data_IF_139360038520
#
_entry.id   IF_139360038520
#
_cell.length_a   1.000
_cell.length_b   1.000
_cell.length_c   1.000
_cell.angle_alpha   90.00
_cell.angle_beta   90.00
_cell.angle_gamma   90.00
#
_symmetry.space_group_name_H-M   'P 1'
#
loop_
_entity.id
_entity.type
_entity.pdbx_description
1 polymer ?
#
# COMPACT_ATOMS: atom_id res chain seq x y z
N UNK A 1 27.44 6.19 28.03
CA UNK A 1 28.46 5.31 27.44
C UNK A 1 29.31 6.25 26.35
N UNK A 2 30.20 6.77 26.09
CA UNK A 2 30.81 7.45 25.17
C UNK A 2 31.47 6.11 24.53
N UNK A 3 31.40 6.24 23.14
CA UNK A 3 31.66 5.07 22.08
C UNK A 3 33.01 6.31 21.58
N UNK A 4 34.52 6.51 21.51
CA UNK A 4 35.19 7.26 20.69
C UNK A 4 35.73 6.16 19.79
N UNK A 5 35.64 6.68 18.45
CA UNK A 5 35.74 6.04 17.32
C UNK A 5 36.63 6.68 16.40
N UNK A 6 37.97 5.93 16.22
CA UNK A 6 39.54 6.87 15.96
C UNK A 6 39.80 5.95 14.33
N UNK A 7 39.87 6.71 13.29
CA UNK A 7 40.40 6.14 11.82
C UNK A 7 41.72 5.88 12.21
N UNK A 8 42.67 5.23 12.07
CA UNK A 8 44.25 5.21 11.95
C UNK A 8 44.41 5.04 10.08
N UNK A 9 45.81 5.65 10.36
CA UNK A 9 46.14 5.64 9.22
C UNK A 9 46.46 4.40 8.02
N UNK A 10 45.95 3.61 8.69
CA UNK A 10 46.62 2.57 8.28
C UNK A 10 44.68 1.67 7.33
N UNK A 11 43.96 2.37 7.46
CA UNK A 11 42.61 1.75 7.51
C UNK A 11 41.69 1.08 8.32
N UNK A 12 42.14 0.62 9.38
CA UNK A 12 41.40 0.28 10.92
C UNK A 12 41.53 1.34 11.94
N UNK A 13 39.99 0.73 12.50
CA UNK A 13 39.35 1.26 12.84
C UNK A 13 39.21 0.93 14.70
N UNK A 14 39.62 2.05 15.01
CA UNK A 14 39.50 1.30 16.65
C UNK A 14 38.32 2.23 17.48
N UNK A 15 37.83 1.08 18.05
CA UNK A 15 36.63 1.53 19.14
C UNK A 15 37.48 1.71 20.53
N UNK A 16 37.20 2.75 20.88
CA UNK A 16 37.32 2.71 22.45
C UNK A 16 35.94 2.78 23.33
N UNK A 17 35.89 1.81 24.36
CA UNK A 17 34.49 1.69 25.02
C UNK A 17 34.95 2.10 26.51
N UNK A 18 35.87 2.84 27.13
CA UNK A 18 36.59 3.39 28.15
C UNK A 18 37.57 1.91 28.86
N UNK A 19 36.91 1.02 29.11
CA UNK A 19 37.53 -0.25 29.56
C UNK A 19 37.99 -1.24 28.75
N UNK A 20 37.60 -1.57 27.40
CA UNK A 20 38.08 -2.34 26.25
C UNK A 20 38.33 -1.29 24.80
N UNK A 21 39.41 -1.55 24.04
CA UNK A 21 39.97 -0.81 22.89
C UNK A 21 39.44 -2.35 22.08
N UNK A 22 38.83 -1.85 21.02
CA UNK A 22 38.80 -2.89 19.79
C UNK A 22 39.52 -2.83 18.57
N UNK A 23 40.17 -3.27 17.92
CA UNK A 23 40.98 -2.61 16.98
C UNK A 23 39.76 -3.79 15.69
N UNK A 24 39.42 -3.15 14.92
CA UNK A 24 39.12 -3.76 13.71
C UNK A 24 39.71 -3.72 12.49
N UNK A 25 40.26 -4.43 12.45
CA UNK A 25 41.22 -4.92 10.97
C UNK A 25 40.16 -4.64 9.78
N UNK A 26 40.61 -3.87 8.37
CA UNK A 26 40.05 -3.55 7.32
C UNK A 26 38.86 -5.10 7.08
N UNK A 27 39.59 -5.73 7.01
CA UNK A 27 38.63 -7.40 6.52
C UNK A 27 37.62 -7.56 7.68
N UNK A 28 37.71 -7.31 8.81
CA UNK A 28 36.48 -7.05 9.74
C UNK A 28 35.09 -6.52 9.72
N UNK A 29 35.82 -4.72 9.13
CA UNK A 29 34.97 -3.66 8.22
C UNK A 29 34.72 -4.12 7.19
N UNK A 30 35.23 -4.47 6.68
CA UNK A 30 34.31 -5.17 5.41
C UNK A 30 33.28 -5.98 5.66
N UNK A 31 33.38 -6.89 6.52
CA UNK A 31 32.61 -8.19 6.72
C UNK A 31 31.42 -7.71 7.38
N UNK A 32 31.66 -6.68 8.50
CA UNK A 32 30.91 -5.78 9.06
C UNK A 32 29.67 -5.34 8.47
N UNK A 33 30.51 -4.46 7.58
CA UNK A 33 29.41 -3.98 6.23
C UNK A 33 28.46 -4.99 5.17
N UNK A 34 29.27 -6.42 4.80
CA UNK A 34 28.28 -6.80 4.27
C UNK A 34 27.55 -7.48 5.55
N UNK A 35 27.38 -7.38 6.62
CA UNK A 35 26.78 -8.08 7.48
C UNK A 35 24.96 -6.81 7.66
N UNK A 36 25.76 -5.84 7.71
CA UNK A 36 24.37 -4.87 7.85
C UNK A 36 24.12 -4.36 6.56
N UNK A 37 24.54 -4.56 5.07
CA UNK A 37 24.12 -4.25 3.89
C UNK A 37 23.08 -5.59 3.77
N UNK A 38 23.95 -6.86 3.96
CA UNK A 38 22.50 -8.28 3.95
C UNK A 38 21.21 -8.16 5.15
N UNK A 39 21.58 -7.22 6.04
CA UNK A 39 20.30 -7.38 7.18
C UNK A 39 19.25 -6.24 6.49
N UNK A 40 20.30 -4.50 6.24
CA UNK A 40 19.03 -4.16 5.32
C UNK A 40 18.26 -4.46 4.24
N UNK A 41 18.91 -4.97 3.25
CA UNK A 41 18.17 -5.58 2.32
C UNK A 41 17.17 -6.75 2.32
N UNK A 42 17.51 -7.61 3.33
CA UNK A 42 16.73 -8.83 3.55
C UNK A 42 15.46 -8.29 4.16
N UNK A 43 15.56 -6.98 5.04
CA UNK A 43 14.35 -6.49 5.53
C UNK A 43 13.62 -6.26 4.80
N UNK A 44 13.92 -5.49 3.61
CA UNK A 44 13.33 -4.32 2.26
C UNK A 44 13.10 -5.54 1.72
N UNK A 45 13.33 -6.63 0.99
CA UNK A 45 12.58 -7.49 0.23
C UNK A 45 11.47 -8.69 1.52
N UNK A 46 11.30 -8.64 2.25
CA UNK A 46 10.39 -9.20 2.65
C UNK A 46 9.39 -8.32 3.64
N UNK A 47 9.66 -6.96 3.69
CA UNK A 47 8.94 -6.39 3.24
C UNK A 47 7.77 -5.66 2.36
N UNK A 48 9.15 -5.91 0.88
CA UNK A 48 8.42 -5.62 -0.35
C UNK A 48 7.15 -6.51 -0.67
N UNK A 49 7.47 -8.06 -0.39
CA UNK A 49 6.91 -9.29 -0.14
C UNK A 49 5.35 -9.13 0.20
N UNK A 50 5.38 -9.06 1.25
CA UNK A 50 4.23 -8.34 1.82
C UNK A 50 3.51 -7.10 1.68
N UNK A 51 4.05 -6.11 0.92
CA UNK A 51 3.29 -5.58 0.54
C UNK A 51 2.64 -5.80 -1.27
N UNK A 52 3.18 -6.51 -1.92
CA UNK A 52 2.80 -7.31 -3.15
C UNK A 52 1.87 -8.32 -3.06
N UNK A 53 1.69 -8.84 -1.81
CA UNK A 53 1.02 -10.15 -1.40
C UNK A 53 -0.57 -9.16 -1.22
N UNK A 54 -0.21 -8.39 -0.26
CA UNK A 54 -1.45 -6.99 -0.26
C UNK A 54 -2.30 -6.53 -0.99
N UNK A 55 -1.39 -6.09 -1.76
CA UNK A 55 -1.69 -5.41 -3.28
C UNK A 55 -2.50 -6.38 -3.92
N UNK A 56 -2.05 -7.93 -3.87
CA UNK A 56 -2.91 -8.71 -4.91
C UNK A 56 -4.28 -8.81 -4.17
N UNK A 57 -4.40 -9.13 -3.41
CA UNK A 57 -5.86 -9.25 -2.58
C UNK A 57 -6.33 -8.21 -2.74
N UNK A 58 -5.88 -6.85 -2.36
CA UNK A 58 -6.82 -5.89 -2.89
C UNK A 58 -6.95 -5.46 -4.36
N UNK A 59 -6.36 -5.43 -5.67
CA UNK A 59 -6.97 -5.95 -6.92
C UNK A 59 -8.01 -6.81 -6.83
N UNK A 60 -7.77 -8.14 -6.43
CA UNK A 60 -8.77 -9.08 -6.53
C UNK A 60 -10.39 -8.00 -5.55
N UNK A 61 -10.02 -7.82 -4.89
CA UNK A 61 -11.22 -6.77 -4.08
C UNK A 61 -12.00 -5.97 -5.17
N UNK A 62 -10.75 -4.71 -5.68
CA UNK A 62 -11.32 -3.86 -6.31
C UNK A 62 -11.47 -4.52 -7.87
N UNK A 63 -11.55 -5.40 -8.25
CA UNK A 63 -12.38 -5.95 -9.41
C UNK A 63 -13.59 -6.75 -9.09
N UNK A 64 -13.73 -7.57 -7.82
CA UNK A 64 -14.91 -7.89 -7.47
C UNK A 64 -16.12 -6.60 -7.14
N UNK A 65 -16.15 -5.47 -6.55
CA UNK A 65 -16.26 -4.05 -6.37
C UNK A 65 -16.78 -3.70 -8.00
N UNK A 66 -16.15 -3.65 -8.95
CA UNK A 66 -16.61 -3.40 -10.47
C UNK A 66 -17.93 -4.23 -10.80
N UNK A 67 -17.73 -5.53 -10.34
CA UNK A 67 -18.96 -6.05 -10.33
C UNK A 67 -20.04 -5.81 -9.20
N UNK A 68 -19.99 -5.14 -8.65
CA UNK A 68 -21.02 -5.21 -7.36
C UNK A 68 -22.36 -4.48 -8.18
N UNK A 69 -23.41 -4.33 -7.37
CA UNK A 69 -25.07 -3.51 -8.26
C UNK A 69 -24.35 -2.30 -8.11
N UNK A 70 -25.26 -1.18 -9.22
CA UNK A 70 -24.96 0.35 -9.23
C UNK A 70 -25.36 0.87 -8.23
N UNK A 71 -26.13 0.23 -7.42
CA UNK A 71 -27.14 1.04 -6.04
C UNK A 71 -26.50 0.97 -5.01
N UNK A 72 -25.36 0.14 -4.79
CA UNK A 72 -24.68 -0.13 -3.52
C UNK A 72 -23.30 0.72 -4.26
N UNK A 73 -22.86 0.67 -4.91
CA UNK A 73 -22.01 1.65 -5.70
C UNK A 73 -22.52 3.09 -5.46
N UNK A 74 -23.15 3.44 -5.21
CA UNK A 74 -23.82 5.12 -5.47
C UNK A 74 -24.04 5.46 -3.91
N UNK A 75 -24.04 4.16 -3.36
CA UNK A 75 -23.86 4.61 -1.62
C UNK A 75 -22.35 4.76 -0.97
N UNK A 76 -21.47 4.04 -1.73
CA UNK A 76 -19.98 3.52 -1.28
C UNK A 76 -19.27 4.24 -1.71
N UNK A 77 -19.23 5.05 -3.33
CA UNK A 77 -18.53 6.25 -3.53
C UNK A 77 -18.24 7.18 -3.11
N UNK A 78 -19.17 8.14 -2.69
CA UNK A 78 -19.04 9.43 -1.89
C UNK A 78 -18.56 9.44 -0.82
N UNK A 79 -18.20 8.07 -0.08
CA UNK A 79 -17.71 7.77 1.53
C UNK A 79 -16.47 7.70 1.46
N UNK A 80 -15.71 8.15 -0.04
CA UNK A 80 -14.17 7.31 -0.09
C UNK A 80 -13.58 8.78 0.09
N UNK A 81 -12.61 8.83 -0.01
CA UNK A 81 -11.31 10.06 -0.35
C UNK A 81 -11.15 10.01 -1.18
N UNK A 82 -10.40 11.45 -2.35
CA UNK A 82 -10.51 11.18 -3.76
C UNK A 82 -9.15 10.12 -3.77
N UNK A 83 -8.15 10.21 -3.03
CA UNK A 83 -7.08 9.64 -2.90
C UNK A 83 -7.23 7.83 -2.53
N UNK A 84 -8.33 7.33 -1.55
CA UNK A 84 -8.73 5.99 -1.58
C UNK A 84 -9.62 5.90 -2.76
N UNK A 85 -10.44 6.36 -3.59
CA UNK A 85 -11.03 6.34 -4.58
C UNK A 85 -10.44 6.18 -5.82
N UNK A 86 -8.99 6.91 -6.27
CA UNK A 86 -8.44 6.83 -7.84
C UNK A 86 -7.25 5.37 -6.89
N UNK A 87 -6.94 5.29 -5.91
CA UNK A 87 -5.91 4.04 -5.63
C UNK A 87 -7.22 2.64 -6.12
N UNK A 88 -8.39 2.68 -5.45
CA UNK A 88 -9.04 1.77 -5.31
C UNK A 88 -9.47 1.11 -7.44
N UNK A 89 -9.53 2.12 -8.08
CA UNK A 89 -9.89 2.08 -9.78
C UNK A 89 -8.51 1.87 -10.20
N UNK A 90 -7.77 2.72 -9.98
CA UNK A 90 -5.82 2.00 -10.25
C UNK A 90 -5.77 0.12 -9.82
N UNK A 91 -5.57 -0.10 -8.67
CA UNK A 91 -5.96 -1.08 -8.32
C UNK A 91 -6.88 -2.40 -9.16
N UNK A 92 -7.92 -2.09 -9.66
CA UNK A 92 -8.98 -2.48 -10.81
C UNK A 92 -8.01 -2.78 -12.44
N UNK A 93 -8.85 -4.01 -12.55
CA UNK A 93 -8.05 -4.31 -13.50
C UNK A 93 -8.88 -3.72 -15.23
N UNK A 94 -7.85 -2.83 -15.99
CA UNK A 94 -8.86 -2.26 -17.24
C UNK A 94 -9.74 -1.17 -16.67
N UNK A 95 -10.10 -0.62 -17.74
CA UNK A 95 -11.40 0.26 -17.75
C UNK A 95 -12.28 0.61 -16.77
N UNK A 96 -12.93 -0.66 -16.43
CA UNK A 96 -14.26 -1.47 -16.39
C UNK A 96 -14.76 -0.42 -15.30
N UNK A 97 -14.14 -0.82 -14.58
CA UNK A 97 -14.19 -0.05 -12.67
C UNK A 97 -14.21 1.43 -13.06
N UNK A 98 -13.49 1.92 -13.63
CA UNK A 98 -13.04 3.55 -13.90
C UNK A 98 -14.47 4.15 -14.56
N UNK A 99 -15.22 3.51 -15.65
CA UNK A 99 -16.34 4.01 -16.01
C UNK A 99 -17.62 3.46 -15.37
N UNK A 100 -17.37 2.67 -14.91
CA UNK A 100 -18.46 2.33 -13.69
C UNK A 100 -19.04 3.25 -12.98
N UNK A 101 -17.45 3.87 -12.09
CA UNK A 101 -17.40 5.38 -10.76
C UNK A 101 -17.64 5.94 -11.96
N UNK A 102 -16.80 6.44 -12.88
CA UNK A 102 -17.97 7.68 -13.62
C UNK A 102 -19.83 7.90 -13.89
N UNK A 103 -19.78 6.59 -13.93
CA UNK A 103 -21.72 6.69 -14.27
C UNK A 103 -22.54 6.73 -13.35
N UNK A 104 -22.19 5.86 -12.27
CA UNK A 104 -22.00 6.09 -10.81
C UNK A 104 -22.35 7.19 -9.84
N UNK A 105 -21.93 8.05 -10.50
CA UNK A 105 -21.62 10.25 -9.78
C UNK A 105 -22.55 11.03 -10.50
N UNK A 106 -22.85 11.86 -9.62
CA UNK A 106 -23.35 12.81 -9.83
C UNK A 106 -22.38 13.93 -10.77
N UNK A 107 -22.44 14.85 -12.00
CA UNK A 107 -21.87 15.46 -12.64
C UNK A 107 -20.77 16.56 -12.36
N UNK A 108 -20.90 16.76 -10.96
CA UNK A 108 -20.01 17.59 -10.61
C UNK A 108 -18.71 16.65 -9.94
N UNK A 109 -19.26 15.21 -9.00
CA UNK A 109 -18.31 14.60 -8.30
C UNK A 109 -17.27 13.73 -9.50
N UNK A 110 -18.46 13.82 -10.70
CA UNK A 110 -17.54 12.87 -11.62
C UNK A 110 -16.21 13.86 -12.18
N UNK A 111 -16.38 15.09 -12.27
CA UNK A 111 -15.43 15.86 -12.93
C UNK A 111 -14.17 15.91 -11.89
N UNK A 112 -14.53 16.35 -10.78
CA UNK A 112 -13.88 15.87 -9.49
C UNK A 112 -12.84 15.16 -9.55
N UNK A 113 -13.91 13.57 -9.47
CA UNK A 113 -13.20 12.35 -9.74
C UNK A 113 -11.87 12.27 -11.05
N UNK A 114 -12.32 12.91 -11.86
CA UNK A 114 -11.40 12.97 -12.91
C UNK A 114 -10.21 14.09 -13.15
N UNK A 115 -10.75 14.71 -12.42
CA UNK A 115 -9.32 15.69 -11.88
C UNK A 115 -8.36 15.62 -11.15
N UNK A 116 -8.60 14.68 -10.27
CA UNK A 116 -8.24 13.79 -8.97
C UNK A 116 -7.24 12.95 -9.79
N UNK A 117 -7.92 12.01 -10.17
CA UNK A 117 -7.53 11.15 -10.96
C UNK A 117 -6.18 11.20 -12.02
N UNK A 118 -6.26 12.60 -12.62
CA UNK A 118 -5.25 12.97 -13.10
C UNK A 118 -4.21 13.60 -12.07
N UNK A 119 -3.96 13.85 -11.56
CA UNK A 119 -3.71 14.63 -10.45
C UNK A 119 -3.25 13.95 -9.48
N UNK A 120 -3.48 12.93 -8.98
CA UNK A 120 -2.88 11.72 -8.35
C UNK A 120 -1.62 10.66 -8.68
N UNK A 121 -1.10 10.95 -9.97
CA UNK A 121 -0.04 9.92 -10.34
C UNK A 121 1.02 9.43 -9.94
N UNK A 122 1.04 9.94 -8.38
CA UNK A 122 2.26 9.47 -7.61
C UNK A 122 1.86 8.87 -6.59
N UNK A 123 0.61 7.91 -5.88
CA UNK A 123 0.66 6.99 -5.23
C UNK A 123 1.12 5.96 -5.35
N UNK A 124 2.41 5.69 -4.52
CA UNK A 124 3.65 4.77 -3.84
C UNK A 124 2.40 3.41 -3.73
N UNK A 125 3.30 2.29 -3.76
CA UNK A 125 2.71 0.86 -2.97
C UNK A 125 2.34 0.90 -2.04
N UNK A 126 3.08 2.01 -1.03
CA UNK A 126 2.61 1.38 0.56
C UNK A 126 1.51 2.48 0.79
N UNK A 127 1.70 3.43 0.33
CA UNK A 127 0.59 4.13 0.59
C UNK A 127 -0.90 4.06 -0.14
N UNK A 128 -1.34 3.07 -1.19
CA UNK A 128 -2.27 2.36 -2.08
C UNK A 128 -2.20 1.08 -0.63
N UNK A 129 -1.64 0.48 -0.45
CA UNK A 129 -1.83 -0.15 0.60
C UNK A 129 -2.29 0.35 1.92
N UNK A 130 -2.20 1.31 2.57
CA UNK A 130 -2.68 2.27 3.63
C UNK A 130 -4.18 2.48 3.40
N UNK A 131 -4.74 3.15 2.33
CA UNK A 131 -5.74 3.27 1.59
C UNK A 131 -6.41 2.70 1.58
N UNK A 132 -6.23 1.32 0.73
CA UNK A 132 -7.30 -0.08 0.90
C UNK A 132 -7.42 -0.88 2.20
N UNK A 133 -6.82 -0.33 3.25
CA UNK A 133 -6.67 -0.89 4.53
C UNK A 133 -7.78 0.19 5.81
N UNK A 134 -7.69 1.20 5.30
CA UNK A 134 -8.73 1.93 6.05
C UNK A 134 -10.06 1.78 5.58
N UNK A 135 -10.24 1.46 3.66
CA UNK A 135 -11.39 1.07 3.50
C UNK A 135 -12.05 -0.09 3.96
N UNK A 136 -11.73 -1.04 3.97
CA UNK A 136 -11.73 -2.82 4.08
C UNK A 136 -13.21 -2.12 4.98
N UNK A 137 -13.49 -1.68 6.11
CA UNK A 137 -14.51 -1.95 7.42
C UNK A 137 -16.20 -0.83 6.01
N UNK A 138 -15.81 -0.13 5.35
CA UNK A 138 -16.80 0.21 4.57
C UNK A 138 -16.63 -0.80 3.49
N UNK A 139 -16.26 -1.63 2.68
CA UNK A 139 -16.52 -2.53 1.93
C UNK A 139 -16.93 -4.05 2.38
N UNK A 140 -16.39 -4.18 3.54
CA UNK A 140 -17.36 -5.22 3.89
C UNK A 140 -18.67 -4.64 4.02
N UNK A 141 -19.26 -3.96 4.68
CA UNK A 141 -20.74 -3.01 4.82
C UNK A 141 -21.40 -3.51 3.51
N UNK A 142 -20.58 -2.80 2.23
CA UNK A 142 -21.35 -2.79 1.18
C UNK A 142 -21.11 -3.89 0.30
N UNK A 143 -20.63 -5.38 0.89
CA UNK A 143 -20.77 -6.86 0.07
C UNK A 143 -21.88 -7.36 0.97
N UNK A 144 -21.97 -7.05 2.46
CA UNK A 144 -23.44 -7.05 3.08
C UNK A 144 -24.45 -6.59 2.53
N UNK A 145 -24.58 -5.74 2.32
CA UNK A 145 -25.73 -5.16 1.19
C UNK A 145 -25.72 -5.78 -0.16
N UNK A 146 -24.96 -5.99 -0.39
CA UNK A 146 -25.04 -6.73 -2.18
C UNK A 146 -25.41 -8.08 -2.00
N UNK A 147 -24.83 -8.77 -0.85
CA UNK A 147 -25.80 -10.15 -0.72
C UNK A 147 -27.33 -10.23 -0.41
N UNK A 148 -27.74 -8.88 0.32
CA UNK A 148 -29.20 -8.77 0.57
C UNK A 148 -29.96 -9.06 -0.32
N UNK A 149 -29.55 -7.71 -1.33
CA UNK A 149 -30.23 -7.42 -2.42
C UNK A 149 -30.07 -8.51 -3.35
N UNK A 150 -29.29 -9.29 -3.81
CA UNK A 150 -28.79 -10.70 -4.29
C UNK A 150 -29.92 -11.58 -3.88
N UNK A 151 -30.12 -11.86 -2.36
CA UNK A 151 -31.40 -12.45 -1.77
C UNK A 151 -32.61 -12.31 -2.23
N UNK A 152 -32.80 -10.93 -2.32
CA UNK A 152 -33.94 -10.31 -2.63
C UNK A 152 -34.92 -10.35 -4.03
N UNK A 153 -33.59 -10.13 -4.90
CA UNK A 153 -34.10 -10.61 -6.22
C UNK A 153 -34.41 -12.24 -6.55
N UNK A 154 -33.69 -13.11 -5.64
CA UNK A 154 -33.91 -14.49 -5.87
C UNK A 154 -35.06 -15.05 -5.57
N UNK A 155 -35.64 -14.10 -4.24
CA UNK A 155 -37.32 -14.53 -3.79
C UNK A 155 -38.11 -14.10 -4.46
N UNK A 156 -37.79 -13.10 -5.32
CA UNK A 156 -39.11 -12.10 -6.25
C UNK A 156 -38.42 -12.95 -8.00
N UNK A 157 -38.33 -13.98 -8.15
CA UNK A 157 -38.41 -15.15 -9.39
C UNK A 157 -38.97 -16.69 -8.42
#
# INVERSE_FOLDING_TARGET
MDIEIHKLKNGEIRLDFGQVMLHLSPEVIKTLQQVVEKRLNMSGEAERAAIEKKLAIFRDLANKLAHMDDRVLQKVLPQLTPEQLVTLVRLSEGDYFYRKVLRNMSKTNRRQFEEDYARLNRITKHQAVIYMEQIIPLLKKAAQEQKALEAQMQQKV
#
